data_IF_852569915672
#
_entry.id   IF_852569915672
#
_cell.length_a   1.000
_cell.length_b   1.000
_cell.length_c   1.000
_cell.angle_alpha   90.00
_cell.angle_beta   90.00
_cell.angle_gamma   90.00
#
_symmetry.space_group_name_H-M   'P 1'
#
loop_
_entity.id
_entity.type
_entity.pdbx_description
1 polymer ?
#
# COMPACT_ATOMS: atom_id res chain seq x y z
N UNK A 1 -15.91 50.70 -62.82
CA UNK A 1 -16.38 50.10 -60.63
C UNK A 1 -15.62 48.77 -60.97
N UNK A 2 -15.35 48.70 -59.75
CA UNK A 2 -14.58 47.18 -59.34
C UNK A 2 -13.65 46.37 -60.35
N UNK A 3 -12.44 46.15 -60.12
CA UNK A 3 -11.73 45.81 -59.29
C UNK A 3 -11.50 44.47 -59.00
N UNK A 4 -9.61 44.08 -59.46
CA UNK A 4 -9.22 43.54 -58.57
C UNK A 4 -9.21 41.58 -58.52
N UNK A 5 -8.15 40.69 -58.67
CA UNK A 5 -7.05 40.65 -58.87
C UNK A 5 -6.39 38.94 -59.03
N UNK A 6 -5.50 38.93 -59.37
CA UNK A 6 -4.87 37.26 -59.81
C UNK A 6 -4.32 37.30 -58.33
N UNK A 7 -3.76 35.64 -57.85
CA UNK A 7 -3.23 34.81 -58.36
C UNK A 7 -3.02 33.36 -57.57
N UNK A 8 -3.36 32.52 -58.42
CA UNK A 8 -2.03 31.16 -57.71
C UNK A 8 -2.39 29.83 -56.53
N UNK A 9 -2.55 29.15 -56.90
CA UNK A 9 -1.32 27.94 -56.24
C UNK A 9 -2.54 26.80 -55.11
N UNK A 10 -1.60 25.45 -55.49
CA UNK A 10 -2.07 24.20 -53.74
C UNK A 10 -2.95 23.72 -54.08
N UNK A 11 -3.04 22.59 -55.01
CA UNK A 11 -3.33 21.44 -54.48
C UNK A 11 -2.44 20.36 -54.39
N UNK A 12 -1.93 20.42 -53.07
CA UNK A 12 -1.17 19.79 -52.41
C UNK A 12 -1.51 19.33 -50.89
N UNK A 13 -1.46 17.68 -50.67
CA UNK A 13 -1.70 17.12 -49.51
C UNK A 13 -3.08 16.93 -48.31
N UNK A 14 -3.99 16.33 -49.27
CA UNK A 14 -4.48 15.85 -47.78
C UNK A 14 -3.93 14.26 -47.21
N UNK A 15 -3.11 14.27 -46.84
CA UNK A 15 -2.28 13.50 -45.96
C UNK A 15 -2.84 13.44 -44.70
N UNK A 16 -3.84 12.57 -44.13
CA UNK A 16 -4.42 11.73 -43.28
C UNK A 16 -3.74 11.57 -41.86
N UNK A 17 -4.18 12.65 -41.38
CA UNK A 17 -3.86 12.55 -39.66
C UNK A 17 -4.35 11.18 -39.30
N UNK A 18 -3.83 10.06 -39.17
CA UNK A 18 -4.21 9.12 -38.19
C UNK A 18 -3.75 9.20 -36.67
N UNK A 19 -4.24 9.37 -35.79
CA UNK A 19 -3.67 9.60 -35.00
C UNK A 19 -3.18 8.24 -34.18
N UNK A 20 -2.65 7.68 -34.07
CA UNK A 20 -1.75 6.60 -33.15
C UNK A 20 -1.93 6.58 -31.94
N UNK A 21 -3.01 6.70 -31.19
CA UNK A 21 -3.31 6.20 -30.11
C UNK A 21 -2.64 4.85 -29.87
N UNK A 22 -1.08 5.07 -29.17
CA UNK A 22 -0.18 4.54 -28.58
C UNK A 22 -0.90 3.64 -27.39
N UNK A 23 -1.56 2.78 -27.20
CA UNK A 23 -1.87 1.92 -25.92
C UNK A 23 -0.38 1.15 -25.39
N UNK A 24 -0.84 1.80 -24.17
CA UNK A 24 0.60 1.07 -23.49
C UNK A 24 0.18 -0.27 -23.33
N UNK A 25 1.17 -1.69 -23.47
CA UNK A 25 0.89 -2.22 -22.73
C UNK A 25 0.02 -2.83 -21.27
N UNK A 26 -0.94 -3.79 -21.26
CA UNK A 26 -1.69 -4.05 -19.63
C UNK A 26 -0.45 -4.15 -18.77
N UNK A 27 -0.20 -3.41 -17.47
CA UNK A 27 0.66 -3.94 -16.20
C UNK A 27 -0.23 -5.38 -15.61
N UNK A 28 0.81 -6.31 -15.89
CA UNK A 28 0.20 -7.92 -15.12
C UNK A 28 0.98 -7.59 -13.91
N UNK A 29 0.59 -7.63 -12.62
CA UNK A 29 0.65 -7.49 -11.73
C UNK A 29 0.56 -9.08 -10.83
N UNK A 30 1.38 -9.40 -9.80
CA UNK A 30 1.20 -11.14 -8.74
C UNK A 30 1.82 -10.40 -7.52
N UNK A 31 0.68 -10.42 -6.52
CA UNK A 31 0.48 -9.46 -5.59
C UNK A 31 1.23 -10.73 -4.62
N UNK A 32 1.60 -10.44 -2.97
CA UNK A 32 1.46 -11.33 -2.19
C UNK A 32 1.19 -12.67 -1.57
N UNK A 33 -0.08 -12.73 -2.31
CA UNK A 33 -0.79 -13.95 -1.97
C UNK A 33 -1.16 -15.06 -3.52
N UNK A 34 0.27 -14.52 -4.42
CA UNK A 34 -0.28 -15.57 -5.72
C UNK A 34 -1.07 -15.26 -6.51
N UNK A 35 -1.82 -14.17 -6.40
CA UNK A 35 -3.02 -13.75 -7.52
C UNK A 35 -2.38 -13.05 -8.63
N UNK A 36 -2.71 -13.05 -9.78
CA UNK A 36 -2.63 -12.23 -11.08
C UNK A 36 -3.37 -10.80 -10.84
N UNK A 37 -3.05 -9.51 -10.69
CA UNK A 37 -3.76 -8.76 -11.15
C UNK A 37 -3.63 -7.76 -12.26
N UNK A 38 -4.21 -7.58 -13.19
CA UNK A 38 -4.04 -6.40 -14.80
C UNK A 38 -4.58 -5.40 -14.47
N UNK A 39 -3.43 -4.51 -14.61
CA UNK A 39 -3.91 -2.62 -14.36
C UNK A 39 -3.75 -2.58 -16.10
N UNK A 40 -5.20 -1.75 -16.92
CA UNK A 40 -4.42 -1.56 -18.03
C UNK A 40 -3.46 -0.02 -18.31
N UNK A 41 -3.27 0.59 -17.01
CA UNK A 41 -2.05 1.59 -16.88
C UNK A 41 -1.68 2.14 -15.72
N UNK A 42 -0.93 2.64 -15.50
CA UNK A 42 -0.48 2.54 -13.22
C UNK A 42 -1.64 3.71 -13.06
N UNK A 43 -2.12 3.13 -11.96
CA UNK A 43 -2.87 2.80 -11.06
C UNK A 43 -3.01 4.76 -10.38
N UNK A 44 -3.91 5.68 -10.64
CA UNK A 44 -4.10 7.11 -10.26
C UNK A 44 -5.21 7.41 -9.37
N UNK A 45 -6.21 6.27 -9.46
CA UNK A 45 -7.39 5.99 -8.21
C UNK A 45 -7.10 5.47 -7.22
N UNK A 46 -6.52 5.13 -6.03
CA UNK A 46 -5.71 4.32 -5.18
C UNK A 46 -7.29 4.37 -3.56
N UNK A 47 -7.38 3.53 -3.49
CA UNK A 47 -7.65 3.22 -2.03
C UNK A 47 -6.66 2.38 -1.02
N UNK A 48 -6.60 3.09 -0.04
CA UNK A 48 -5.81 2.20 0.91
C UNK A 48 -7.03 1.68 2.30
N UNK A 49 -7.02 0.40 1.98
CA UNK A 49 -7.88 -0.29 2.81
C UNK A 49 -6.97 -0.40 3.94
N UNK A 50 -5.62 -0.45 4.20
CA UNK A 50 -5.17 0.46 5.35
C UNK A 50 -4.35 1.66 4.81
N UNK A 51 -4.73 2.41 6.04
CA UNK A 51 -4.11 3.67 5.79
C UNK A 51 -2.44 3.93 6.30
N UNK A 52 -2.30 2.59 7.13
CA UNK A 52 -1.05 2.38 7.69
C UNK A 52 0.09 1.99 6.27
N UNK A 53 -0.36 1.55 5.02
CA UNK A 53 0.43 1.44 4.16
C UNK A 53 1.22 2.96 3.24
N UNK A 54 0.57 4.02 4.05
CA UNK A 54 0.94 5.36 3.37
C UNK A 54 2.31 5.52 3.24
N UNK A 55 2.83 4.76 4.35
CA UNK A 55 4.54 5.33 4.26
C UNK A 55 5.18 4.50 3.41
N UNK A 56 4.94 3.07 2.83
CA UNK A 56 5.69 2.40 2.05
C UNK A 56 5.32 3.28 0.51
N UNK A 57 4.19 4.33 0.46
CA UNK A 57 3.68 5.12 -0.82
C UNK A 57 4.75 6.38 -0.97
N UNK A 58 5.30 6.60 -0.02
CA UNK A 58 6.59 7.82 0.36
C UNK A 58 7.97 6.63 -0.59
N UNK A 59 7.78 5.65 -0.11
CA UNK A 59 8.80 5.07 -0.69
C UNK A 59 9.12 4.51 -2.04
N UNK A 60 8.57 4.46 -2.42
CA UNK A 60 8.20 4.33 -3.99
C UNK A 60 7.78 5.42 -5.25
N UNK A 61 6.83 6.63 -3.95
CA UNK A 61 6.92 7.88 -4.79
C UNK A 61 7.52 9.00 -4.20
N UNK A 62 8.55 8.88 -3.40
CA UNK A 62 9.04 10.16 -2.93
C UNK A 62 8.53 11.66 -3.03
N UNK A 63 8.78 11.95 -3.79
CA UNK A 63 8.18 13.17 -4.89
C UNK A 63 6.32 14.02 -4.66
N UNK A 64 5.54 12.64 -4.95
CA UNK A 64 4.14 12.65 -4.88
C UNK A 64 3.40 11.60 -4.44
N UNK A 65 3.65 11.32 -2.68
CA UNK A 65 3.97 9.94 -2.85
C UNK A 65 2.21 9.80 -2.87
N UNK A 66 1.31 10.54 -2.49
CA UNK A 66 -0.01 10.58 -2.10
C UNK A 66 -1.32 10.92 -3.39
N UNK A 67 -0.76 11.41 -4.88
CA UNK A 67 -1.28 11.65 -5.92
C UNK A 67 -2.51 10.72 -6.09
N UNK A 68 -2.08 9.42 -5.81
CA UNK A 68 -2.90 8.70 -6.64
C UNK A 68 -3.88 8.09 -5.42
N UNK A 69 -4.15 8.75 -4.34
CA UNK A 69 -5.12 8.42 -3.27
C UNK A 69 -6.06 9.08 -3.01
N UNK A 70 -7.37 8.82 -3.24
CA UNK A 70 -8.23 8.70 -3.28
C UNK A 70 -9.58 8.81 -2.02
N UNK A 71 -8.70 7.50 -1.41
CA UNK A 71 -9.59 7.26 0.06
C UNK A 71 -8.78 6.56 0.93
N UNK A 72 -8.57 6.62 2.12
CA UNK A 72 -7.98 5.29 3.07
C UNK A 72 -9.12 5.16 3.99
N UNK A 73 -8.76 4.41 4.59
CA UNK A 73 -9.28 3.82 6.09
C UNK A 73 -9.03 4.64 7.30
N UNK A 74 -9.78 4.56 8.45
CA UNK A 74 -9.26 5.21 9.79
C UNK A 74 -8.35 4.37 10.57
N UNK A 75 -7.12 3.47 10.03
CA UNK A 75 -6.34 3.13 10.91
C UNK A 75 -5.29 4.02 11.46
N UNK A 76 -4.43 4.89 10.94
CA UNK A 76 -3.86 5.99 11.11
C UNK A 76 -4.35 6.89 11.95
N UNK A 77 -5.71 6.96 12.64
CA UNK A 77 -6.55 7.79 12.98
C UNK A 77 -6.52 6.87 14.58
N UNK A 78 -6.99 5.65 14.55
CA UNK A 78 -7.13 4.41 15.81
C UNK A 78 -6.02 4.04 16.10
N UNK A 79 -4.92 4.10 15.48
CA UNK A 79 -3.89 2.79 15.81
C UNK A 79 -2.43 3.81 16.03
N UNK A 80 -2.48 5.02 15.12
CA UNK A 80 -0.98 6.11 15.50
C UNK A 80 -1.62 7.11 15.00
N UNK A 81 -2.41 7.94 16.03
CA UNK A 81 -3.23 8.99 15.91
C UNK A 81 -2.06 10.48 15.61
N UNK A 82 -0.70 10.29 16.61
CA UNK A 82 -0.04 11.34 16.45
C UNK A 82 0.54 11.40 14.66
N UNK A 83 0.59 10.08 14.24
CA UNK A 83 1.24 10.06 12.92
C UNK A 83 0.05 10.68 11.80
N UNK A 84 -0.83 10.37 12.20
CA UNK A 84 -2.78 10.90 11.44
C UNK A 84 -2.34 12.68 11.83
N UNK A 85 -1.97 13.19 12.90
CA UNK A 85 -1.87 14.05 13.03
C UNK A 85 -0.73 15.02 11.85
N UNK A 86 0.43 14.59 12.06
CA UNK A 86 1.60 14.73 11.37
C UNK A 86 0.64 14.81 9.61
N UNK A 87 0.45 13.62 9.45
CA UNK A 87 -0.05 13.73 7.78
C UNK A 87 -0.92 14.82 7.92
N UNK A 88 -1.91 14.91 8.72
CA UNK A 88 -2.94 16.02 8.07
C UNK A 88 -2.47 17.24 7.88
N UNK A 89 -1.25 17.69 9.04
CA UNK A 89 -0.70 18.90 9.48
C UNK A 89 -0.24 18.93 7.93
N UNK A 90 0.70 18.31 7.41
CA UNK A 90 2.09 18.31 6.77
C UNK A 90 1.15 18.46 5.17
N UNK A 91 0.09 17.60 5.09
CA UNK A 91 -0.16 17.52 3.31
C UNK A 91 -1.85 17.35 3.92
N UNK A 92 -2.19 18.71 3.93
CA UNK A 92 -3.49 19.28 3.86
C UNK A 92 -4.73 18.35 3.04
N UNK A 93 -4.27 17.85 1.84
CA UNK A 93 -4.95 17.27 0.65
C UNK A 93 -5.58 16.15 1.57
N UNK A 94 -4.61 14.78 1.96
CA UNK A 94 -4.93 13.93 3.19
C UNK A 94 -6.16 14.21 3.87
N UNK A 95 -6.33 15.28 4.30
CA UNK A 95 -7.70 15.86 5.75
C UNK A 95 -9.33 15.76 4.38
N UNK A 96 -8.98 15.81 3.17
CA UNK A 96 -10.23 15.78 2.72
C UNK A 96 -10.61 14.94 1.62
N UNK A 97 -9.93 13.65 1.94
CA UNK A 97 -9.70 12.09 1.17
C UNK A 97 -11.40 11.65 2.47
N UNK A 98 -12.31 11.12 1.74
CA UNK A 98 -13.31 10.04 2.29
C UNK A 98 -12.45 9.33 2.91
N UNK A 99 -12.91 9.07 4.41
CA UNK A 99 -12.48 7.80 5.61
C UNK A 99 -13.77 6.59 5.29
N UNK A 100 -12.58 5.72 5.08
CA UNK A 100 -13.44 4.65 5.30
C UNK A 100 -13.55 3.72 6.35
N UNK A 101 -14.28 2.49 6.89
CA UNK A 101 -14.01 1.45 8.15
C UNK A 101 -12.75 0.50 7.93
N UNK A 102 -11.78 0.60 8.61
CA UNK A 102 -11.19 -0.24 8.15
C UNK A 102 -11.37 -2.26 8.54
N UNK A 103 -11.06 -2.60 7.83
CA UNK A 103 -11.48 -4.09 7.23
C UNK A 103 -11.00 -5.18 8.19
N UNK A 104 -9.86 -4.86 8.81
CA UNK A 104 -9.96 -5.90 10.38
C UNK A 104 -10.67 -5.68 11.46
N UNK A 105 -11.77 -4.29 11.35
CA UNK A 105 -12.27 -4.29 12.83
C UNK A 105 -13.46 -4.30 12.31
N UNK A 106 -14.01 -4.02 10.85
CA UNK A 106 -15.40 -4.29 10.66
C UNK A 106 -15.66 -4.90 9.03
N UNK A 107 -17.32 -4.94 8.80
CA UNK A 107 -17.09 -5.42 7.25
C UNK A 107 -16.81 -4.50 6.46
N UNK A 108 -16.24 -4.57 5.09
CA UNK A 108 -15.52 -3.79 4.25
C UNK A 108 -16.70 -3.39 3.35
N UNK A 109 -17.06 -2.17 3.41
CA UNK A 109 -18.28 -1.79 2.65
C UNK A 109 -18.10 -1.24 0.60
N UNK A 110 -18.45 -2.73 0.39
CA UNK A 110 -18.55 -2.33 -1.19
C UNK A 110 -18.84 -1.04 -2.12
N UNK A 111 -20.28 -0.78 -1.48
CA UNK A 111 -21.07 -0.03 -2.37
C UNK A 111 -19.96 1.64 -2.09
N UNK A 112 -20.21 1.72 -0.78
CA UNK A 112 -19.08 3.61 -0.63
C UNK A 112 -17.97 3.16 -1.56
N UNK A 113 -16.97 2.01 -1.28
CA UNK A 113 -15.74 2.53 -2.19
C UNK A 113 -15.95 1.72 -3.74
N UNK A 114 -17.23 1.75 -4.14
CA UNK A 114 -17.55 1.61 -5.89
C UNK A 114 -17.77 3.35 -6.11
N UNK A 115 -19.02 4.07 -5.31
CA UNK A 115 -18.94 4.98 -5.52
C UNK A 115 -17.62 5.95 -5.85
N UNK A 116 -16.44 5.85 -5.44
CA UNK A 116 -15.58 6.47 -5.81
C UNK A 116 -14.58 6.21 -6.43
N UNK A 117 -15.22 5.58 -7.77
CA UNK A 117 -14.59 4.98 -8.66
C UNK A 117 -12.99 4.29 -9.14
N UNK A 118 -12.73 3.32 -7.69
CA UNK A 118 -11.17 3.47 -7.65
C UNK A 118 -10.59 2.95 -9.22
N UNK A 119 -9.10 2.39 -9.12
CA UNK A 119 -8.79 1.80 -10.32
C UNK A 119 -8.00 0.84 -9.99
N UNK A 120 -7.85 1.01 -8.32
CA UNK A 120 -6.79 0.31 -7.69
C UNK A 120 -7.45 -0.05 -5.91
N UNK A 121 -7.48 -1.27 -5.89
CA UNK A 121 -7.07 -1.25 -3.83
C UNK A 121 -6.17 -1.96 -3.31
N UNK A 122 -5.63 -1.58 -2.37
CA UNK A 122 -4.91 -2.32 -1.74
C UNK A 122 -5.27 -2.75 -0.37
N UNK A 123 -5.29 -3.80 -0.41
CA UNK A 123 -5.36 -4.44 1.30
C UNK A 123 -3.72 -4.98 1.74
N UNK A 124 -3.99 -5.22 3.13
CA UNK A 124 -2.84 -6.25 3.76
C UNK A 124 -3.30 -7.33 3.82
N UNK A 125 -2.68 -8.36 3.48
CA UNK A 125 -2.83 -9.40 3.85
C UNK A 125 -3.54 -10.64 4.65
N UNK A 126 -3.46 -9.89 5.99
CA UNK A 126 -4.13 -10.47 7.08
C UNK A 126 -5.65 -10.08 6.98
N UNK A 127 -6.48 -9.29 5.70
CA UNK A 127 -7.63 -9.67 5.85
C UNK A 127 -8.46 -10.48 4.76
N UNK A 128 -7.24 -11.14 3.83
CA UNK A 128 -7.83 -11.74 3.09
C UNK A 128 -9.02 -12.74 3.26
N UNK A 129 -8.31 -13.51 4.13
CA UNK A 129 -9.51 -14.70 4.69
C UNK A 129 -10.57 -14.34 4.87
N UNK A 130 -10.93 -12.97 5.64
CA UNK A 130 -12.01 -12.29 6.04
C UNK A 130 -12.97 -12.08 5.08
N UNK A 131 -11.99 -11.26 3.88
CA UNK A 131 -12.73 -10.60 2.68
C UNK A 131 -13.51 -12.14 1.58
N UNK A 132 -12.81 -13.16 1.78
CA UNK A 132 -13.14 -14.34 1.17
C UNK A 132 -14.67 -14.87 1.54
N UNK A 133 -14.09 -14.82 3.13
CA UNK A 133 -15.30 -15.55 3.90
C UNK A 133 -16.91 -14.56 3.63
N UNK A 134 -16.70 -13.12 3.46
CA UNK A 134 -17.38 -11.60 3.93
C UNK A 134 -18.01 -11.99 1.84
N UNK A 135 -17.57 -12.94 1.09
CA UNK A 135 -17.56 -12.42 -0.25
C UNK A 135 -17.25 -11.32 -1.19
N UNK A 136 -16.85 -10.14 -0.52
CA UNK A 136 -16.17 -9.10 -0.20
C UNK A 136 -15.59 -8.49 -1.96
N UNK A 137 -14.51 -9.88 -1.69
CA UNK A 137 -13.40 -10.17 -2.82
C UNK A 137 -14.05 -10.56 -4.24
N UNK A 138 -14.85 -11.22 -3.98
CA UNK A 138 -16.05 -12.05 -5.51
C UNK A 138 -16.87 -10.25 -5.74
N UNK A 139 -17.55 -9.75 -5.00
CA UNK A 139 -17.89 -8.28 -5.25
C UNK A 139 -17.12 -7.68 -6.17
N UNK A 140 -15.76 -7.02 -5.81
CA UNK A 140 -15.31 -6.02 -5.89
C UNK A 140 -14.47 -7.05 -7.40
N UNK A 141 -14.70 -7.93 -7.86
CA UNK A 141 -13.96 -8.91 -8.93
C UNK A 141 -14.87 -8.63 -9.90
N UNK A 142 -16.51 -9.06 -9.61
CA UNK A 142 -17.51 -9.16 -10.38
C UNK A 142 -17.61 -7.54 -11.04
N UNK A 143 -17.90 -6.37 -10.11
CA UNK A 143 -17.84 -5.12 -10.98
C UNK A 143 -16.49 -4.42 -11.76
N UNK A 144 -15.41 -5.40 -11.97
CA UNK A 144 -14.30 -5.43 -12.20
C UNK A 144 -13.23 -3.75 -11.45
N UNK A 145 -13.59 -4.01 -10.51
CA UNK A 145 -12.02 -3.19 -9.44
C UNK A 145 -10.97 -4.02 -9.11
N UNK A 146 -9.93 -3.60 -9.22
CA UNK A 146 -8.38 -4.55 -9.24
C UNK A 146 -8.30 -4.46 -7.78
N UNK A 147 -7.43 -5.35 -7.50
CA UNK A 147 -7.96 -5.58 -5.73
C UNK A 147 -6.19 -6.55 -5.75
N UNK A 148 -5.37 -6.02 -4.76
CA UNK A 148 -3.64 -6.67 -5.00
C UNK A 148 -4.15 -6.21 -3.07
N UNK A 149 -3.01 -7.44 -2.61
CA UNK A 149 -2.62 -7.61 -0.97
C UNK A 149 -1.20 -7.66 -0.92
N UNK A 150 -0.75 -6.58 0.05
CA UNK A 150 0.69 -6.42 0.45
C UNK A 150 1.07 -6.74 1.80
N UNK A 151 2.02 -7.45 2.23
CA UNK A 151 2.56 -8.23 3.35
C UNK A 151 3.65 -7.53 4.32
N UNK A 152 3.40 -6.34 5.56
CA UNK A 152 4.56 -5.81 5.99
C UNK A 152 4.34 -6.43 8.02
N UNK A 153 3.68 -7.57 8.19
CA UNK A 153 3.15 -8.43 8.97
C UNK A 153 3.13 -9.16 8.97
N UNK A 154 2.76 -10.34 8.46
CA UNK A 154 2.17 -11.81 8.69
C UNK A 154 3.93 -12.21 8.36
N UNK A 155 3.98 -12.44 6.83
CA UNK A 155 5.48 -12.71 6.59
C UNK A 155 6.63 -11.65 6.29
N UNK A 156 6.99 -10.27 7.45
CA UNK A 156 7.67 -9.53 6.69
C UNK A 156 9.21 -9.70 6.38
N UNK A 157 9.76 -10.73 6.52
CA UNK A 157 11.14 -11.27 5.95
C UNK A 157 11.32 -11.36 4.86
N UNK A 158 9.68 -12.09 4.03
CA UNK A 158 9.89 -12.44 2.91
C UNK A 158 8.58 -11.28 1.97
N UNK A 159 7.93 -10.96 2.24
CA UNK A 159 6.62 -10.59 2.12
C UNK A 159 7.15 -9.09 1.85
N UNK A 160 8.11 -7.91 2.85
CA UNK A 160 7.77 -6.53 2.49
C UNK A 160 9.01 -6.31 0.76
N UNK A 161 10.30 -6.86 1.06
CA UNK A 161 9.91 -6.71 -0.80
C UNK A 161 9.46 -6.98 -2.19
N UNK A 162 8.81 -8.35 -1.36
CA UNK A 162 7.71 -8.03 -3.00
C UNK A 162 6.74 -7.19 -3.01
N UNK A 163 6.12 -6.80 -1.55
CA UNK A 163 5.36 -5.92 -1.41
C UNK A 163 5.53 -4.07 -2.34
N UNK A 164 6.79 -3.87 -1.42
CA UNK A 164 7.42 -2.82 -2.20
C UNK A 164 7.62 -2.91 -3.48
N UNK A 165 8.14 -3.56 -4.49
CA UNK A 165 7.83 -3.72 -5.57
C UNK A 165 6.49 -3.60 -6.27
N UNK A 166 5.53 -4.38 -5.57
CA UNK A 166 4.56 -4.54 -6.15
C UNK A 166 3.99 -3.27 -6.28
N UNK A 167 3.82 -2.27 -5.70
CA UNK A 167 3.31 -0.63 -5.42
C UNK A 167 4.21 0.20 -6.27
N UNK A 168 5.50 -0.44 -6.50
CA UNK A 168 6.02 0.46 -7.28
C UNK A 168 5.53 0.28 -8.91
N UNK A 169 5.78 -1.32 -9.14
CA UNK A 169 4.63 -1.72 -10.72
C UNK A 169 3.10 -1.30 -10.37
N UNK A 170 2.28 -0.96 -9.55
CA UNK A 170 1.11 -1.14 -9.64
C UNK A 170 1.15 0.69 -10.10
N UNK A 171 2.12 1.14 -9.35
CA UNK A 171 1.60 3.34 -9.64
C UNK A 171 3.10 3.59 -10.64
N UNK A 172 3.50 2.74 -11.11
CA UNK A 172 4.74 3.03 -12.11
C UNK A 172 5.88 3.94 -11.57
N UNK A 173 6.05 3.42 -10.82
CA UNK A 173 7.73 4.02 -10.23
C UNK A 173 8.24 3.16 -10.19
N UNK A 174 8.89 2.49 -10.78
CA UNK A 174 9.71 1.00 -10.82
C UNK A 174 11.03 1.34 -10.71
N UNK A 175 11.84 2.57 -11.32
CA UNK A 175 12.86 2.93 -10.76
C UNK A 175 13.68 3.16 -9.53
N UNK A 176 12.63 4.11 -9.20
CA UNK A 176 13.30 4.79 -7.73
C UNK A 176 12.16 3.63 -6.80
N UNK A 177 11.57 2.87 -6.65
CA UNK A 177 11.16 1.37 -5.66
C UNK A 177 12.39 0.64 -6.28
N UNK A 178 12.96 0.00 -7.21
CA UNK A 178 14.34 -0.73 -7.06
C UNK A 178 15.55 -0.09 -6.71
N UNK A 179 15.71 1.72 -6.40
CA UNK A 179 16.67 2.08 -5.73
C UNK A 179 16.51 1.77 -3.95
N UNK A 180 15.45 2.21 -3.70
CA UNK A 180 15.07 2.18 -2.07
C UNK A 180 15.26 0.62 -2.10
N UNK A 181 14.61 -0.53 -3.05
CA UNK A 181 15.12 -2.01 -2.25
C UNK A 181 16.73 -2.59 -2.53
N UNK A 182 17.08 -2.06 -3.33
CA UNK A 182 18.46 -2.29 -3.47
C UNK A 182 19.07 -1.51 -2.04
N UNK A 183 18.76 -0.21 -1.62
CA UNK A 183 19.55 0.11 -0.30
C UNK A 183 18.80 -0.81 0.83
N UNK A 184 17.68 -0.72 0.91
CA UNK A 184 16.86 -1.97 2.13
C UNK A 184 17.82 -3.31 1.77
N UNK A 185 17.93 -4.11 0.81
CA UNK A 185 18.48 -4.94 0.58
C UNK A 185 20.10 -4.95 0.84
N UNK A 186 20.72 -4.03 0.42
CA UNK A 186 21.87 -3.92 1.23
C UNK A 186 22.12 -4.03 2.99
N UNK A 187 21.06 -3.21 3.47
CA UNK A 187 21.33 -3.12 4.73
C UNK A 187 21.09 -4.53 5.82
N UNK A 188 19.98 -5.23 5.01
CA UNK A 188 19.77 -6.73 5.39
C UNK A 188 20.97 -7.51 4.95
N UNK A 189 21.28 -7.82 4.08
CA UNK A 189 22.77 -8.60 3.47
C UNK A 189 23.66 -8.27 4.49
N UNK A 190 23.98 -6.82 5.04
CA UNK A 190 25.69 -6.29 6.16
C UNK A 190 24.85 -6.94 7.19
N UNK A 191 23.47 -6.94 8.00
CA UNK A 191 23.31 -7.65 9.03
C UNK A 191 23.19 -9.05 9.29
N UNK A 192 22.61 -9.83 8.05
CA UNK A 192 22.66 -11.50 8.28
C UNK A 192 24.30 -11.66 7.85
N UNK A 193 25.28 -11.04 7.08
CA UNK A 193 26.67 -11.28 7.17
C UNK A 193 27.15 -11.66 8.49
N UNK A 194 27.03 -10.14 9.09
CA UNK A 194 27.67 -10.00 10.41
C UNK A 194 26.65 -10.90 11.63
N UNK A 195 25.51 -11.41 11.61
CA UNK A 195 24.94 -12.23 12.12
C UNK A 195 25.34 -13.91 11.91
N UNK A 196 25.82 -14.21 11.13
CA UNK A 196 25.98 -15.42 10.64
C UNK A 196 27.74 -15.72 11.34
N UNK A 197 28.31 -15.15 11.40
CA UNK A 197 29.66 -15.36 12.07
C UNK A 197 29.53 -15.87 13.33
N UNK A 198 28.38 -15.25 14.33
CA UNK A 198 27.88 -15.74 15.51
C UNK A 198 27.53 -17.21 15.45
N UNK A 199 28.43 -17.32 16.88
CA UNK A 199 28.24 -18.65 17.18
C UNK A 199 26.74 -18.85 17.83
N UNK A 200 26.27 -19.87 18.44
CA UNK A 200 24.80 -19.70 19.50
C UNK A 200 24.86 -19.03 20.88
N UNK A 201 25.75 -19.52 21.21
CA UNK A 201 25.97 -18.94 22.62
C UNK A 201 26.92 -17.51 22.82
N UNK A 202 27.13 -17.25 21.67
CA UNK A 202 26.81 -15.37 21.24
C UNK A 202 25.70 -14.63 20.62
N UNK A 203 24.71 -15.32 20.63
CA UNK A 203 23.50 -14.84 20.15
C UNK A 203 22.93 -14.26 21.76
N UNK A 204 22.15 -13.50 22.07
CA UNK A 204 21.65 -13.11 23.07
C UNK A 204 20.37 -13.74 23.42
N UNK A 205 19.61 -13.67 24.28
CA UNK A 205 18.34 -14.19 24.92
C UNK A 205 17.49 -13.05 24.40
N UNK A 206 16.74 -12.89 23.50
CA UNK A 206 15.49 -11.60 23.50
C UNK A 206 14.28 -12.31 23.63
N UNK A 207 13.59 -11.33 24.59
CA UNK A 207 12.25 -11.44 24.52
C UNK A 207 11.70 -10.58 24.10
N UNK A 208 10.42 -10.25 23.55
CA UNK A 208 9.95 -9.16 23.06
C UNK A 208 8.39 -9.10 23.33
N UNK A 209 7.85 -7.64 24.25
CA UNK A 209 6.53 -7.80 24.57
C UNK A 209 5.87 -7.11 24.22
N UNK A 210 4.75 -7.59 23.35
CA UNK A 210 4.04 -6.35 21.91
C UNK A 210 2.51 -5.88 22.79
N UNK A 211 2.62 -4.91 22.12
CA UNK A 211 1.83 -3.79 23.44
C UNK A 211 1.70 -3.59 24.53
N UNK A 212 3.06 -3.70 25.28
CA UNK A 212 3.24 -3.56 26.75
C UNK A 212 2.54 -2.06 27.22
N UNK A 213 2.15 -2.12 27.83
CA UNK A 213 0.90 -0.97 28.62
C UNK A 213 0.09 -0.30 27.99
N UNK A 214 -0.56 -0.69 26.95
CA UNK A 214 -0.86 -0.05 25.52
C UNK A 214 -2.75 0.13 26.51
N UNK A 215 -3.10 -0.98 27.17
CA UNK A 215 -4.36 -1.02 28.29
C UNK A 215 -3.97 -0.81 29.72
N UNK A 216 -3.65 -0.59 30.00
CA UNK A 216 -2.34 -0.15 31.09
C UNK A 216 -2.35 -1.67 32.14
N UNK A 217 -3.22 -1.92 33.21
CA UNK A 217 -3.48 -3.40 34.01
C UNK A 217 -4.21 -4.01 33.12
N UNK A 218 -4.95 -3.46 32.54
CA UNK A 218 -6.60 -4.58 32.17
C UNK A 218 -6.02 -5.58 30.60
N UNK A 219 -4.28 -5.49 30.27
CA UNK A 219 -4.12 -6.26 29.38
C UNK A 219 -3.81 -7.74 29.63
N UNK A 220 -3.47 -8.28 31.11
CA UNK A 220 -3.32 -9.48 31.28
C UNK A 220 -4.59 -10.10 31.63
N UNK A 221 -5.28 -10.90 30.94
CA UNK A 221 -6.24 -11.71 31.07
C UNK A 221 -6.14 -12.97 30.17
N UNK A 222 -6.39 -14.27 29.93
CA UNK A 222 -5.55 -15.02 29.98
C UNK A 222 -6.02 -15.92 28.56
N UNK A 223 -5.72 -16.36 27.62
CA UNK A 223 -5.85 -17.61 27.17
C UNK A 223 -3.89 -18.34 27.90
N UNK A 224 -4.37 -19.13 29.31
CA UNK A 224 -3.39 -19.26 29.74
C UNK A 224 -1.97 -18.54 30.36
N UNK A 225 -1.90 -17.87 31.70
CA UNK A 225 -1.04 -17.38 31.86
C UNK A 225 -0.19 -16.33 31.47
N UNK A 226 -0.14 -15.38 32.03
CA UNK A 226 0.28 -14.23 31.49
C UNK A 226 1.74 -14.05 32.98
N UNK A 227 2.93 -14.89 32.37
CA UNK A 227 4.37 -15.47 33.28
C UNK A 227 5.08 -14.05 33.08
N UNK A 228 5.09 -13.15 32.38
CA UNK A 228 5.97 -11.61 32.86
C UNK A 228 5.32 -10.90 33.78
N UNK A 229 4.36 -10.58 33.44
CA UNK A 229 4.21 -9.32 34.69
C UNK A 229 3.93 -9.79 36.12
N UNK A 230 4.06 -11.64 36.35
CA UNK A 230 4.46 -12.03 37.73
C UNK A 230 5.41 -12.06 37.84
N UNK A 231 6.86 -12.01 36.91
CA UNK A 231 8.09 -12.07 37.36
C UNK A 231 9.15 -10.75 37.58
N UNK A 232 8.16 -9.81 36.95
CA UNK A 232 8.49 -8.26 37.24
C UNK A 232 8.13 -8.15 38.80
N UNK A 233 7.05 -8.19 39.34
CA UNK A 233 6.44 -8.08 40.68
C UNK A 233 7.07 -8.95 41.69
N UNK A 234 7.20 -9.99 41.17
CA UNK A 234 8.14 -10.71 41.96
C UNK A 234 9.80 -10.23 42.56
N UNK A 235 9.99 -9.62 41.41
CA UNK A 235 11.51 -9.10 41.82
C UNK A 235 11.79 -7.69 42.49
N UNK A 236 10.64 -7.16 42.51
CA UNK A 236 9.97 -5.60 43.04
C UNK A 236 9.31 -5.50 44.63
N UNK A 237 9.53 -6.78 45.12
CA UNK A 237 8.93 -7.05 46.67
C UNK A 237 9.88 -8.04 47.35
#
# INVERSE_FOLDING_TARGET
MLAKTLPALLLLGLSSLVSFVAQADPITLTDVTGRQVVLPKPAERVILADSRAIQALQLVHPTKPFESIIAWDNALKAKAPDLFTLYQNDYPELAKLPMLENAYYSDFSVEKTVGLKPDLIIFDAGVKKKLEESRVLEQLTKIGVPVVFIDFRLHPLTNTVPSIRLLGQALGNEQQTEGFLHFYQSRIDMINQRVATLTEQQKPKVFIERHAGMTGEECCLPTEKAVLVSLFKRRAG
#
